data_IF_341253352156
#
_entry.id   IF_341253352156
#
_cell.length_a   1.000
_cell.length_b   1.000
_cell.length_c   1.000
_cell.angle_alpha   90.00
_cell.angle_beta   90.00
_cell.angle_gamma   90.00
#
_symmetry.space_group_name_H-M   'P 1'
#
loop_
_entity.id
_entity.type
_entity.pdbx_description
1 polymer ?
#
# COMPACT_ATOMS: atom_id res chain seq x y z
N UNK A 1 0.71 14.76 -16.02
CA UNK A 1 1.00 13.10 -16.02
C UNK A 1 1.37 12.86 -14.13
N UNK A 2 -0.25 12.41 -13.76
CA UNK A 2 -0.07 12.07 -12.91
C UNK A 2 0.87 10.64 -12.19
N UNK A 3 0.92 10.44 -11.15
CA UNK A 3 1.52 9.46 -9.83
C UNK A 3 3.25 9.52 -11.20
N UNK A 4 3.94 10.98 -11.49
CA UNK A 4 5.18 11.08 -12.18
C UNK A 4 6.40 10.79 -11.02
N UNK A 5 6.01 10.73 -10.19
CA UNK A 5 7.29 9.71 -8.96
C UNK A 5 7.52 8.78 -9.19
N UNK A 6 6.73 7.94 -9.94
CA UNK A 6 6.54 6.41 -10.46
C UNK A 6 7.33 6.03 -11.40
N UNK A 7 7.20 7.01 -12.25
CA UNK A 7 7.74 6.81 -13.89
C UNK A 7 9.34 7.28 -14.18
N UNK A 8 9.58 6.38 -14.63
CA UNK A 8 11.32 7.00 -15.20
C UNK A 8 11.38 8.13 -16.29
N UNK A 9 12.10 9.03 -15.60
CA UNK A 9 12.12 10.15 -16.54
C UNK A 9 12.20 9.78 -17.76
N UNK A 10 12.81 8.81 -18.27
CA UNK A 10 12.51 8.78 -20.16
C UNK A 10 10.87 8.99 -20.57
N UNK A 11 9.87 7.85 -19.49
CA UNK A 11 8.74 7.96 -20.06
C UNK A 11 8.21 9.14 -19.85
N UNK A 12 8.51 10.40 -18.83
CA UNK A 12 7.42 11.49 -18.51
C UNK A 12 7.96 12.03 -20.43
N UNK A 13 9.04 12.09 -20.65
CA UNK A 13 8.91 12.96 -21.89
C UNK A 13 8.19 11.84 -23.37
N UNK A 14 8.02 11.38 -22.88
CA UNK A 14 6.97 11.08 -24.33
C UNK A 14 5.40 11.76 -24.45
N UNK A 15 5.12 12.91 -23.34
CA UNK A 15 4.26 13.92 -23.89
C UNK A 15 4.86 14.83 -24.62
N UNK A 16 5.70 15.29 -24.25
CA UNK A 16 6.41 15.91 -25.53
C UNK A 16 6.77 15.95 -26.66
N UNK A 17 6.82 14.82 -27.29
CA UNK A 17 7.35 14.05 -28.26
C UNK A 17 5.54 14.44 -29.07
N UNK A 18 4.76 14.81 -28.41
CA UNK A 18 2.99 14.85 -29.07
C UNK A 18 3.55 16.32 -29.29
N UNK A 19 3.94 17.13 -28.89
CA UNK A 19 4.00 18.45 -28.84
C UNK A 19 3.60 19.24 -27.39
N UNK A 20 3.45 18.87 -26.60
CA UNK A 20 3.01 19.70 -25.51
C UNK A 20 4.28 20.26 -24.90
N UNK A 21 3.37 21.58 -24.88
CA UNK A 21 4.27 23.21 -24.79
C UNK A 21 4.03 22.77 -23.00
N UNK A 22 2.99 22.88 -22.28
CA UNK A 22 3.15 22.48 -21.03
C UNK A 22 2.97 21.40 -20.21
N UNK A 23 3.48 21.25 -19.43
CA UNK A 23 3.41 19.89 -18.52
C UNK A 23 3.73 20.15 -17.21
N UNK A 24 1.87 19.25 -16.70
CA UNK A 24 1.92 19.14 -15.04
C UNK A 24 2.43 17.94 -14.70
N UNK A 25 3.40 17.94 -13.79
CA UNK A 25 3.37 16.70 -13.09
C UNK A 25 2.77 16.40 -11.91
N UNK A 26 2.38 15.43 -11.34
CA UNK A 26 1.53 15.44 -9.94
C UNK A 26 1.76 13.92 -9.61
N UNK A 27 2.67 14.39 -7.98
CA UNK A 27 3.24 12.58 -7.36
C UNK A 27 3.68 13.33 -6.44
N UNK A 28 4.11 12.45 -5.43
CA UNK A 28 5.00 12.53 -3.91
C UNK A 28 5.98 11.90 -4.11
N UNK A 29 7.42 12.68 -4.21
CA UNK A 29 8.11 11.94 -3.83
C UNK A 29 8.83 11.61 -2.17
N UNK A 30 8.24 11.67 -1.40
CA UNK A 30 8.03 11.19 -0.61
C UNK A 30 7.60 9.38 -0.54
N UNK A 31 7.00 9.48 -1.16
CA UNK A 31 6.49 7.69 -1.93
C UNK A 31 7.11 7.07 -2.54
N UNK A 32 7.06 5.89 -3.17
CA UNK A 32 7.73 4.80 -3.55
C UNK A 32 8.12 5.63 -4.97
N UNK A 33 9.26 5.27 -6.08
CA UNK A 33 9.55 6.14 -6.34
C UNK A 33 9.62 4.71 -8.28
N UNK A 34 10.30 5.06 -8.69
CA UNK A 34 10.09 3.92 -10.21
C UNK A 34 10.73 2.69 -9.89
N UNK A 35 10.11 1.67 -10.08
CA UNK A 35 10.63 0.05 -9.87
C UNK A 35 11.73 -0.02 -10.85
N UNK A 36 12.48 -0.37 -10.55
CA UNK A 36 13.78 -0.82 -10.98
C UNK A 36 14.10 -2.21 -10.66
N UNK A 37 14.65 -3.34 -11.27
CA UNK A 37 15.25 -4.41 -11.09
C UNK A 37 16.54 -4.71 -11.83
N UNK A 38 17.38 -4.11 -12.58
CA UNK A 38 18.26 -4.09 -12.77
C UNK A 38 19.21 -3.18 -12.18
N UNK A 39 19.87 -3.38 -11.12
CA UNK A 39 21.09 -2.90 -10.00
C UNK A 39 21.78 -2.30 -10.67
N UNK A 40 22.60 -2.37 -11.70
CA UNK A 40 23.29 -1.36 -12.44
C UNK A 40 22.25 -0.11 -12.70
N UNK A 41 21.37 -0.06 -13.42
CA UNK A 41 20.79 0.72 -13.73
C UNK A 41 19.84 1.65 -12.61
N UNK A 42 19.90 0.82 -11.84
CA UNK A 42 19.24 1.58 -10.58
C UNK A 42 20.47 2.86 -9.71
N UNK A 43 21.75 1.91 -9.50
CA UNK A 43 23.16 2.83 -9.11
C UNK A 43 23.34 4.04 -10.28
N UNK A 44 22.81 3.78 -11.31
CA UNK A 44 23.52 4.85 -12.78
C UNK A 44 21.99 5.84 -12.38
N UNK A 45 21.18 5.59 -11.03
CA UNK A 45 20.16 6.69 -11.53
C UNK A 45 18.40 6.68 -12.00
N UNK A 46 18.34 5.43 -12.42
CA UNK A 46 17.31 5.50 -13.44
C UNK A 46 15.81 5.15 -12.31
N UNK A 47 16.43 5.03 -10.95
CA UNK A 47 14.73 5.02 -9.84
C UNK A 47 14.75 6.69 -9.50
N UNK A 48 15.44 7.53 -10.06
CA UNK A 48 15.39 8.96 -9.99
C UNK A 48 14.17 9.72 -10.83
N UNK A 49 12.92 9.96 -10.84
CA UNK A 49 12.15 10.45 -11.32
C UNK A 49 12.49 12.19 -12.01
N UNK A 50 12.30 12.30 -12.88
CA UNK A 50 11.77 13.87 -13.22
C UNK A 50 11.31 14.49 -12.54
N UNK A 51 10.59 14.20 -12.08
CA UNK A 51 9.77 14.91 -10.30
C UNK A 51 10.81 15.56 -9.02
N UNK A 52 11.76 14.55 -8.68
CA UNK A 52 12.31 14.28 -7.90
C UNK A 52 13.50 15.10 -8.53
N UNK A 53 14.23 14.83 -9.51
CA UNK A 53 15.41 15.47 -10.40
C UNK A 53 14.93 17.15 -10.44
N UNK A 54 13.81 17.49 -10.88
CA UNK A 54 13.51 18.83 -10.74
C UNK A 54 13.49 19.49 -9.34
N UNK A 55 12.84 18.47 -8.55
CA UNK A 55 12.60 19.53 -7.00
C UNK A 55 14.17 18.81 -5.96
N UNK A 56 14.81 18.11 -6.69
CA UNK A 56 16.81 18.49 -5.89
C UNK A 56 17.28 20.08 -6.83
N UNK A 57 16.43 20.49 -8.08
CA UNK A 57 17.45 21.46 -8.84
C UNK A 57 17.06 22.66 -8.60
N UNK A 58 16.30 22.60 -7.52
CA UNK A 58 15.75 23.45 -6.37
C UNK A 58 14.38 24.09 -7.25
N UNK A 59 13.67 23.41 -7.92
CA UNK A 59 12.14 23.93 -8.22
C UNK A 59 11.21 23.43 -7.49
N UNK A 60 10.34 24.57 -6.77
CA UNK A 60 9.77 24.18 -5.77
C UNK A 60 7.89 23.79 -6.09
N UNK A 61 7.86 22.54 -5.55
CA UNK A 61 6.50 21.98 -6.19
C UNK A 61 5.58 22.72 -5.15
N UNK A 62 4.20 22.83 -5.96
CA UNK A 62 2.94 23.22 -5.48
C UNK A 62 2.78 21.91 -4.04
N UNK A 63 2.29 22.67 -3.34
CA UNK A 63 2.23 21.00 -2.01
C UNK A 63 0.73 21.22 -1.44
N UNK A 64 0.34 19.96 -1.70
CA UNK A 64 -1.15 19.89 -1.15
C UNK A 64 -0.93 19.41 0.38
N UNK A 65 -1.65 19.63 1.39
CA UNK A 65 -1.51 19.24 2.57
C UNK A 65 -2.92 19.16 3.02
N UNK A 66 -3.88 19.00 2.54
CA UNK A 66 -5.15 18.68 2.89
C UNK A 66 -5.26 17.10 2.48
N UNK A 67 -5.27 16.22 3.32
CA UNK A 67 -5.65 14.92 2.97
C UNK A 67 -7.39 14.71 3.19
N UNK A 68 -8.24 13.32 2.32
CA UNK A 68 -9.36 13.62 2.19
C UNK A 68 -9.77 11.93 2.94
N UNK A 69 -8.68 10.88 2.46
CA UNK A 69 -8.97 9.79 2.51
C UNK A 69 -9.13 9.16 3.67
N UNK A 70 -7.92 9.02 4.53
CA UNK A 70 -7.77 8.38 6.06
C UNK A 70 -8.33 8.78 7.05
N UNK A 71 -8.75 8.22 8.14
CA UNK A 71 -8.90 8.49 9.42
C UNK A 71 -7.98 9.00 10.29
N UNK A 72 -8.57 10.27 10.61
CA UNK A 72 -7.23 11.12 11.30
C UNK A 72 -6.62 10.74 12.11
N UNK A 73 -6.71 9.86 12.79
CA UNK A 73 -5.76 9.08 13.67
C UNK A 73 -4.88 8.35 12.80
N UNK A 74 -5.07 7.61 11.49
CA UNK A 74 -4.64 7.50 10.81
C UNK A 74 -3.20 7.87 9.58
N UNK A 75 -3.19 9.00 10.10
CA UNK A 75 -2.69 10.37 9.54
C UNK A 75 -1.62 11.06 10.49
N UNK A 76 -1.90 10.57 11.41
CA UNK A 76 -0.56 10.86 12.42
C UNK A 76 0.98 10.59 12.28
N UNK A 77 1.03 9.35 12.11
CA UNK A 77 2.53 8.87 12.29
C UNK A 77 2.72 9.06 10.47
N UNK A 78 2.13 8.76 9.07
CA UNK A 78 3.20 9.42 8.06
C UNK A 78 2.76 11.21 7.70
N UNK A 79 2.06 11.74 8.59
CA UNK A 79 2.45 13.27 8.43
C UNK A 79 3.09 13.68 9.82
N UNK A 80 3.93 12.87 10.49
CA UNK A 80 4.90 13.40 11.29
C UNK A 80 6.12 12.69 11.00
N UNK A 81 6.53 11.02 10.28
CA UNK A 81 7.47 10.71 9.79
C UNK A 81 7.84 11.24 8.33
N UNK A 82 6.75 11.95 7.39
CA UNK A 82 7.34 12.10 6.22
C UNK A 82 7.15 13.06 5.69
N UNK A 83 6.08 14.02 6.53
CA UNK A 83 5.70 15.67 5.74
C UNK A 83 6.01 16.53 7.26
N UNK A 84 6.75 16.23 7.85
CA UNK A 84 7.17 17.56 9.00
C UNK A 84 5.88 17.71 9.82
N UNK A 85 4.86 16.87 10.11
CA UNK A 85 3.49 17.39 10.69
C UNK A 85 2.77 18.22 9.82
N UNK A 86 2.77 18.55 8.89
CA UNK A 86 1.63 19.48 8.54
C UNK A 86 0.72 18.81 7.40
N UNK A 87 0.45 17.74 7.27
CA UNK A 87 -0.68 17.06 6.85
C UNK A 87 -1.76 17.35 7.84
N UNK A 88 -3.18 17.97 6.22
CA UNK A 88 -4.10 18.74 7.32
C UNK A 88 -5.66 17.61 6.90
N UNK A 89 -6.89 17.21 8.06
CA UNK A 89 -7.01 16.41 7.82
C UNK A 89 -8.52 17.40 6.88
N UNK A 90 -8.82 16.81 5.93
CA UNK A 90 -10.22 17.62 5.52
C UNK A 90 -11.53 16.57 5.85
N UNK A 91 -10.88 15.69 6.52
CA UNK A 91 -12.38 14.81 6.96
C UNK A 91 -12.68 14.57 8.62
N UNK A 92 -13.75 14.38 9.36
CA UNK A 92 -13.10 14.25 10.50
C UNK A 92 -13.29 12.74 11.19
N UNK A 93 -13.19 12.35 12.16
CA UNK A 93 -13.43 10.55 12.84
C UNK A 93 -14.85 10.58 12.25
N UNK A 94 -15.86 11.26 12.76
CA UNK A 94 -17.20 10.81 12.31
C UNK A 94 -17.25 10.26 10.80
N UNK A 95 -16.59 10.80 9.88
CA UNK A 95 -16.64 10.90 8.55
C UNK A 95 -16.44 9.87 8.19
N UNK A 96 -14.98 8.85 9.05
CA UNK A 96 -14.35 8.05 8.68
C UNK A 96 -14.51 6.81 9.87
N UNK A 97 -15.66 7.41 10.57
CA UNK A 97 -16.07 5.68 11.63
C UNK A 97 -16.52 4.38 10.98
N UNK A 98 -15.71 3.40 11.40
CA UNK A 98 -15.88 1.99 10.87
C UNK A 98 -17.74 1.76 11.52
N UNK A 99 -18.04 1.07 10.52
CA UNK A 99 -19.44 0.79 10.67
C UNK A 99 -19.70 -0.87 10.58
N UNK A 100 -19.88 -1.45 11.78
CA UNK A 100 -19.68 -3.15 11.82
C UNK A 100 -18.93 -3.27 13.68
N UNK A 101 -19.38 -4.93 13.80
CA UNK A 101 -19.55 -4.91 14.68
C UNK A 101 -17.93 -5.93 14.73
N UNK A 102 -16.88 -5.36 14.19
CA UNK A 102 -15.37 -6.18 13.94
C UNK A 102 -15.14 -5.56 15.34
N UNK A 103 -13.93 -6.62 15.88
CA UNK A 103 -13.94 -6.66 17.43
C UNK A 103 -12.55 -5.39 17.78
N UNK A 104 -12.43 -4.39 17.10
CA UNK A 104 -11.70 -3.73 17.56
C UNK A 104 -10.64 -3.41 19.02
N UNK A 105 -9.41 -3.52 19.51
CA UNK A 105 -9.12 -3.33 20.53
C UNK A 105 -9.53 -2.24 20.97
N UNK A 106 -9.25 -1.11 20.19
CA UNK A 106 -9.60 0.36 20.26
C UNK A 106 -10.44 0.68 19.38
N UNK A 107 -11.95 1.69 19.68
CA UNK A 107 -12.94 1.51 19.18
C UNK A 107 -12.40 2.95 17.95
N UNK A 108 -11.69 3.99 19.27
CA UNK A 108 -11.77 5.38 18.90
C UNK A 108 -10.11 5.24 17.97
N UNK A 109 -9.42 3.70 17.71
CA UNK A 109 -8.06 4.08 16.85
C UNK A 109 -8.61 2.89 15.90
N UNK A 110 -9.32 3.03 14.56
CA UNK A 110 -9.23 2.37 13.62
C UNK A 110 -8.28 1.14 13.23
N UNK A 111 -6.71 1.28 13.93
CA UNK A 111 -6.04 0.40 13.43
C UNK A 111 -5.59 -0.78 14.69
N UNK A 112 -4.92 -1.63 14.66
CA UNK A 112 -4.18 -2.25 15.52
C UNK A 112 -2.94 -3.21 14.77
N UNK A 113 -2.35 -3.71 15.72
CA UNK A 113 -0.99 -4.50 15.75
C UNK A 113 -1.62 -6.19 16.13
N UNK A 114 -1.30 -7.08 15.37
CA UNK A 114 -1.58 -8.30 15.67
C UNK A 114 0.09 -8.92 15.66
N UNK A 115 0.16 -9.34 16.89
CA UNK A 115 1.35 -9.93 17.19
C UNK A 115 1.36 -11.65 16.81
N UNK A 116 2.33 -11.57 15.69
CA UNK A 116 1.87 -13.30 15.03
C UNK A 116 3.26 -13.90 15.43
N UNK A 117 3.63 -15.17 15.47
CA UNK A 117 5.03 -15.89 15.75
C UNK A 117 4.46 -16.61 15.09
N UNK A 118 5.39 -16.77 13.65
CA UNK A 118 5.26 -17.97 12.19
C UNK A 118 6.49 -17.50 11.87
N UNK A 119 7.09 -18.97 11.12
CA UNK A 119 8.32 -19.42 10.33
C UNK A 119 8.25 -18.44 9.24
N UNK A 120 9.03 -17.66 8.68
CA UNK A 120 8.94 -17.03 7.26
C UNK A 120 10.10 -18.38 5.97
N UNK A 121 9.35 -18.81 5.07
CA UNK A 121 9.45 -19.63 4.36
C UNK A 121 10.12 -19.11 3.05
N UNK A 122 10.51 -19.95 2.74
CA UNK A 122 11.24 -19.59 1.18
C UNK A 122 9.91 -20.06 -0.21
N UNK A 123 9.36 -18.91 -0.82
CA UNK A 123 8.60 -19.45 -1.43
C UNK A 123 8.70 -20.36 -2.91
N UNK A 124 7.60 -20.89 -3.38
CA UNK A 124 7.94 -22.34 -4.17
C UNK A 124 9.06 -21.76 -5.74
N UNK A 125 8.95 -20.29 -5.95
CA UNK A 125 9.76 -19.94 -6.76
C UNK A 125 11.33 -19.67 -6.47
N UNK A 126 11.76 -19.63 -5.12
CA UNK A 126 13.05 -19.61 -4.88
C UNK A 126 13.56 -18.52 -4.96
N UNK A 127 12.80 -17.15 -5.11
CA UNK A 127 12.79 -15.96 -5.13
C UNK A 127 11.99 -14.80 -4.23
N UNK A 128 11.43 -15.57 -3.40
CA UNK A 128 10.42 -14.44 -2.58
C UNK A 128 10.24 -15.35 -1.26
N UNK A 129 9.76 -14.56 0.10
CA UNK A 129 9.18 -14.65 1.27
C UNK A 129 8.13 -15.22 0.92
N UNK A 130 7.10 -15.99 2.47
CA UNK A 130 6.35 -16.31 3.04
C UNK A 130 5.92 -16.94 4.31
N UNK A 131 4.81 -16.61 4.82
CA UNK A 131 4.77 -16.96 6.37
C UNK A 131 3.25 -17.81 6.06
N UNK A 132 3.06 -19.03 6.35
CA UNK A 132 1.59 -19.63 6.71
C UNK A 132 1.24 -19.43 7.63
N UNK A 133 1.44 -18.94 8.30
CA UNK A 133 0.31 -18.43 10.27
C UNK A 133 0.10 -17.30 9.66
N UNK A 134 0.87 -15.94 9.18
CA UNK A 134 0.42 -14.76 8.69
C UNK A 134 -1.05 -15.18 7.95
N UNK A 135 -0.81 -15.97 6.69
CA UNK A 135 -1.61 -16.32 5.42
C UNK A 135 -3.27 -17.02 6.80
N UNK A 136 -2.97 -18.32 7.30
CA UNK A 136 -4.04 -18.45 8.14
C UNK A 136 -4.53 -17.12 9.27
N UNK A 137 -3.76 -16.25 9.60
CA UNK A 137 -4.43 -14.89 10.48
C UNK A 137 -5.26 -13.88 9.30
N UNK A 138 -4.43 -14.17 8.43
CA UNK A 138 -5.52 -12.89 7.47
C UNK A 138 -6.77 -14.09 6.78
N UNK A 139 -6.96 -14.58 6.91
CA UNK A 139 -7.86 -15.51 6.35
C UNK A 139 -8.93 -15.45 7.64
N UNK A 140 -8.57 -15.37 8.68
CA UNK A 140 -9.86 -15.53 9.99
C UNK A 140 -9.92 -14.03 10.15
N UNK A 141 -9.40 -12.93 10.11
CA UNK A 141 -9.64 -11.40 10.33
C UNK A 141 -10.55 -11.43 8.84
N UNK A 142 -10.18 -11.48 7.61
CA UNK A 142 -11.38 -11.11 6.56
C UNK A 142 -12.30 -11.78 6.98
N UNK A 143 -12.38 -12.97 7.40
CA UNK A 143 -13.70 -14.07 7.83
C UNK A 143 -14.49 -13.33 9.05
N UNK A 144 -14.06 -12.58 10.10
CA UNK A 144 -14.27 -11.66 10.62
C UNK A 144 -14.94 -10.13 10.31
N UNK A 145 -14.06 -9.39 9.00
CA UNK A 145 -14.64 -8.15 8.57
C UNK A 145 -15.61 -8.86 7.76
N UNK A 146 -15.60 -9.35 6.91
CA UNK A 146 -17.20 -10.08 6.23
C UNK A 146 -18.12 -10.33 6.84
N UNK A 147 -18.04 -11.04 7.97
CA UNK A 147 -19.19 -11.31 8.80
C UNK A 147 -19.47 -10.06 9.45
N UNK A 148 -19.11 -9.29 9.90
CA UNK A 148 -19.28 -7.58 10.69
C UNK A 148 -19.90 -6.94 9.29
N UNK A 149 -19.64 -7.08 8.10
CA UNK A 149 -20.94 -6.26 7.28
C UNK A 149 -19.62 -5.41 6.06
N UNK A 150 -18.77 -5.78 6.48
CA UNK A 150 -17.86 -5.38 5.38
C UNK A 150 -17.52 -6.00 3.91
N UNK A 151 -18.16 -5.32 3.12
CA UNK A 151 -18.09 -5.80 1.69
C UNK A 151 -16.46 -6.25 1.12
N UNK A 152 -16.91 -7.33 0.23
CA UNK A 152 -15.42 -8.17 0.07
C UNK A 152 -14.47 -7.31 -1.38
N UNK A 153 -15.32 -5.96 -2.03
CA UNK A 153 -14.88 -5.35 -2.51
C UNK A 153 -13.84 -4.31 -2.06
N UNK A 154 -13.82 -3.78 -0.60
CA UNK A 154 -13.90 -2.44 0.53
C UNK A 154 -12.81 -2.92 1.13
N UNK A 155 -12.16 -4.60 1.04
CA UNK A 155 -11.32 -4.87 1.49
C UNK A 155 -9.39 -4.75 0.93
N UNK A 156 -8.80 -4.90 1.01
CA UNK A 156 -7.18 -4.78 0.66
C UNK A 156 -6.41 -5.60 1.47
N UNK A 157 -5.52 -6.55 0.84
CA UNK A 157 -4.40 -7.41 1.22
C UNK A 157 -2.95 -6.99 0.68
N UNK A 158 -2.38 -6.62 1.56
CA UNK A 158 -0.89 -5.73 1.29
C UNK A 158 0.31 -7.09 1.86
N UNK A 159 0.97 -6.65 1.04
CA UNK A 159 2.36 -7.86 1.48
C UNK A 159 3.60 -7.05 0.15
N UNK A 160 4.42 -6.88 0.95
CA UNK A 160 5.97 -6.26 0.27
C UNK A 160 6.26 -8.18 -0.15
N UNK A 161 6.00 -9.42 -0.15
CA UNK A 161 6.17 -10.19 -0.84
C UNK A 161 5.91 -10.88 -1.84
N UNK A 162 5.85 -11.33 -3.02
CA UNK A 162 5.25 -11.82 -4.11
C UNK A 162 4.70 -13.52 -3.70
N UNK A 163 5.50 -14.09 -3.28
CA UNK A 163 5.82 -15.43 -2.57
C UNK A 163 4.01 -15.36 -1.59
N UNK A 164 4.08 -14.40 -0.41
CA UNK A 164 3.07 -14.25 0.27
C UNK A 164 1.62 -13.55 -0.19
N UNK A 165 1.73 -12.97 -1.05
CA UNK A 165 0.62 -12.62 -2.07
C UNK A 165 -0.22 -13.72 -2.85
N UNK A 166 0.79 -14.60 -3.69
CA UNK A 166 -0.11 -15.65 -4.37
C UNK A 166 -0.02 -16.62 -3.11
N UNK A 167 0.68 -16.89 -2.06
CA UNK A 167 -0.22 -18.25 -1.10
C UNK A 167 -1.09 -17.31 -0.36
N UNK A 168 -1.59 -15.95 -0.05
CA UNK A 168 -2.80 -15.50 0.27
C UNK A 168 -4.07 -15.96 -0.26
N UNK A 169 -3.47 -15.26 -1.92
CA UNK A 169 -5.21 -16.06 -2.74
C UNK A 169 -5.44 -17.24 -2.75
N UNK A 170 -4.37 -18.48 -3.03
CA UNK A 170 -4.56 -19.32 -3.28
C UNK A 170 -4.97 -19.53 -1.54
N UNK A 171 -4.73 -19.44 -0.55
CA UNK A 171 -5.30 -20.31 0.83
C UNK A 171 -7.01 -19.04 1.35
N UNK A 172 -6.81 -18.15 0.62
CA UNK A 172 -8.09 -17.60 1.33
C UNK A 172 -9.19 -18.69 -0.25
N UNK A 173 -8.69 -19.09 -1.09
CA UNK A 173 -9.54 -19.82 -2.08
C UNK A 173 -9.86 -21.19 -2.03
N UNK A 174 -8.78 -21.75 -1.35
CA UNK A 174 -8.96 -23.25 -0.49
C UNK A 174 -9.53 -23.82 0.40
N UNK A 175 -9.28 -22.65 1.68
CA UNK A 175 -9.37 -22.64 3.06
C UNK A 175 -10.71 -21.93 3.59
N UNK A 176 -11.34 -20.89 3.11
CA UNK A 176 -11.41 -20.04 3.26
C UNK A 176 -13.08 -20.53 3.47
N UNK A 177 -13.54 -19.72 4.45
CA UNK A 177 -14.88 -20.24 5.02
C UNK A 177 -16.32 -20.37 4.45
N UNK A 178 -16.26 -19.13 3.54
CA UNK A 178 -17.10 -18.68 2.81
C UNK A 178 -17.09 -18.98 0.97
N UNK A 179 -17.87 -18.80 0.58
CA UNK A 179 -17.80 -18.76 -0.98
C UNK A 179 -16.63 -18.43 -1.75
N UNK A 180 -15.73 -19.22 -2.51
CA UNK A 180 -14.57 -18.65 -2.91
C UNK A 180 -14.76 -17.39 -3.67
N UNK A 181 -15.84 -17.25 -4.75
CA UNK A 181 -16.22 -15.65 -5.69
C UNK A 181 -16.02 -14.77 -4.48
N UNK A 182 -16.24 -14.53 -3.41
CA UNK A 182 -16.17 -13.78 -2.38
C UNK A 182 -14.96 -13.10 -2.24
N UNK A 183 -14.41 -14.13 -1.92
CA UNK A 183 -12.60 -14.22 -1.53
C UNK A 183 -11.87 -13.18 -3.38
N UNK A 184 -12.12 -13.87 -4.18
CA UNK A 184 -11.94 -13.33 -5.22
C UNK A 184 -12.28 -12.22 -5.79
N UNK A 185 -13.33 -11.16 -5.19
CA UNK A 185 -13.45 -9.71 -4.88
C UNK A 185 -12.48 -9.35 -3.83
N UNK A 186 -12.16 -9.61 -3.03
CA UNK A 186 -10.89 -9.30 -2.20
C UNK A 186 -9.63 -8.67 -2.68
N UNK A 187 -9.28 -7.66 -2.80
CA UNK A 187 -7.80 -7.48 -3.38
C UNK A 187 -6.80 -7.47 -2.53
N UNK A 188 -5.84 -8.27 -3.63
CA UNK A 188 -4.62 -8.47 -2.69
C UNK A 188 -3.43 -8.85 -3.53
N UNK A 189 -2.63 -7.78 -3.69
CA UNK A 189 -1.05 -7.06 -3.78
C UNK A 189 -0.26 -6.71 -2.67
N UNK A 190 0.99 -6.30 -3.85
CA UNK A 190 1.99 -6.15 -3.04
C UNK A 190 2.31 -4.51 -2.96
N UNK A 191 3.05 -4.37 -2.05
CA UNK A 191 3.19 -2.63 -1.77
C UNK A 191 3.36 -1.79 -3.41
N UNK A 192 4.03 -2.13 -3.78
CA UNK A 192 4.05 -1.09 -5.29
C UNK A 192 3.03 -1.30 -6.09
N UNK A 193 2.20 -2.52 -6.05
CA UNK A 193 0.94 -2.71 -6.45
C UNK A 193 0.04 -2.40 -6.00
N UNK A 194 -0.52 -1.51 -5.03
CA UNK A 194 -1.21 -1.31 -4.49
C UNK A 194 -1.07 0.43 -4.51
N UNK A 195 -0.11 1.11 -4.79
CA UNK A 195 0.48 2.73 -4.57
C UNK A 195 -0.68 2.88 -5.48
N UNK A 196 -1.45 4.32 -5.25
CA UNK A 196 -2.07 5.36 -6.08
C UNK A 196 -3.97 4.51 -5.64
N UNK A 197 -3.95 3.22 -4.74
CA UNK A 197 -5.34 2.93 -4.61
C UNK A 197 -5.59 2.65 -3.11
N UNK A 198 -6.60 2.85 -2.98
CA UNK A 198 -6.99 2.71 -1.71
C UNK A 198 -8.67 1.81 -1.91
N UNK A 199 -8.71 1.31 0.06
CA UNK A 199 -9.70 0.61 0.63
C UNK A 199 -10.41 0.99 1.87
N UNK A 200 -11.27 0.98 2.30
CA UNK A 200 -12.20 0.90 3.67
C UNK A 200 -10.99 0.51 4.60
N UNK A 201 -10.96 -0.83 4.78
CA UNK A 201 -10.11 -1.67 5.29
C UNK A 201 -8.55 -2.11 4.48
N UNK A 202 -7.57 -2.19 5.28
CA UNK A 202 -6.35 -2.65 4.78
C UNK A 202 -5.97 -3.59 5.56
N UNK A 203 -5.52 -4.80 5.26
CA UNK A 203 -4.86 -5.77 6.27
C UNK A 203 -2.83 -5.62 5.41
N UNK A 204 -2.26 -5.69 6.30
CA UNK A 204 -0.89 -5.72 6.00
C UNK A 204 0.14 -6.91 6.57
N UNK A 205 0.15 -7.83 5.93
CA UNK A 205 1.01 -8.92 6.47
C UNK A 205 2.54 -8.76 5.84
N UNK A 206 3.37 -8.37 7.43
CA UNK A 206 5.07 -8.10 6.85
C UNK A 206 5.71 -9.66 6.32
N UNK A 207 4.98 -10.89 6.65
CA UNK A 207 5.98 -11.86 6.42
C UNK A 207 7.27 -12.05 7.59
N UNK A 208 7.76 -11.73 7.31
CA UNK A 208 9.27 -11.19 7.94
C UNK A 208 9.40 -9.84 8.84
N UNK A 209 9.86 -10.44 10.10
CA UNK A 209 9.93 -9.51 11.57
C UNK A 209 10.33 -10.45 12.55
N UNK A 210 12.16 -10.59 12.60
CA UNK A 210 13.03 -11.30 13.08
C UNK A 210 14.33 -10.27 13.23
N UNK A 211 15.41 -10.65 14.36
CA UNK A 211 16.28 -10.19 14.32
C UNK A 211 17.03 -10.19 13.44
N UNK A 212 17.45 -10.71 12.03
CA UNK A 212 18.06 -11.26 10.85
C UNK A 212 17.60 -9.84 10.03
N UNK A 213 17.06 -9.49 10.08
CA UNK A 213 16.76 -8.45 8.76
C UNK A 213 16.49 -6.67 9.36
#
# INVERSE_FOLDING_TARGET
IDEATQAIEPECLLPFLHGAKQVILVGDHRQLGPVITCRETKAAGLDKSLFERLVCMGIRPVRLQVQYRMHPELTVFPSNTFYEGTLQNGVTISDRQFEGDFPWPNKAKPMFFFNLLGAEEISASGTSFLNRTEAAQVEKIVNALLKSGVKATDLGIITPYKGQRAYIVNYLAKNGQLNPEIYKAIEVASVDGFQGREKEVIIFSAVRSNDKV
#
